data_IF_301889633472
#
_entry.id   IF_301889633472
#
_cell.length_a   1.000
_cell.length_b   1.000
_cell.length_c   1.000
_cell.angle_alpha   90.00
_cell.angle_beta   90.00
_cell.angle_gamma   90.00
#
_symmetry.space_group_name_H-M   'P 1'
#
loop_
_entity.id
_entity.type
_entity.pdbx_description
1 polymer ?
#
# COMPACT_ATOMS: atom_id res chain seq x y z
N UNK A 1 -27.42 -3.70 -21.10
CA UNK A 1 -26.37 -3.08 -21.69
C UNK A 1 -24.87 -3.26 -20.68
N UNK A 2 -24.39 -4.35 -21.59
CA UNK A 2 -22.75 -4.88 -21.28
C UNK A 2 -21.67 -3.61 -21.18
N UNK A 3 -21.48 -2.87 -19.59
CA UNK A 3 -20.66 -2.01 -19.63
C UNK A 3 -19.21 -3.09 -20.11
N UNK A 4 -18.82 -2.64 -20.93
CA UNK A 4 -17.08 -3.02 -20.93
C UNK A 4 -16.32 -2.46 -20.14
N UNK A 5 -16.42 -3.74 -18.74
CA UNK A 5 -15.13 -3.01 -18.24
C UNK A 5 -13.97 -3.16 -18.68
N UNK A 6 -13.81 -1.80 -18.65
CA UNK A 6 -12.23 -1.54 -18.87
C UNK A 6 -11.58 -2.19 -17.95
N UNK A 7 -10.48 -2.77 -18.76
CA UNK A 7 -9.27 -3.37 -17.51
C UNK A 7 -8.85 -2.64 -17.20
N UNK A 8 -8.71 -2.74 -15.33
CA UNK A 8 -7.42 -2.05 -14.77
C UNK A 8 -6.74 -2.19 -13.75
N UNK A 9 -5.47 -1.94 -13.47
CA UNK A 9 -4.78 -2.74 -13.15
C UNK A 9 -4.90 -2.65 -11.49
N UNK A 10 -5.50 -3.31 -10.21
CA UNK A 10 -5.37 -3.14 -8.98
C UNK A 10 -4.57 -3.07 -8.46
N UNK A 11 -3.51 -4.32 -8.27
CA UNK A 11 -2.56 -4.11 -8.40
C UNK A 11 -1.13 -3.12 -8.20
N UNK A 12 -0.81 -2.76 -6.51
CA UNK A 12 0.03 -1.12 -6.74
C UNK A 12 1.37 -0.95 -6.60
N UNK A 13 2.11 0.39 -6.75
CA UNK A 13 3.38 0.75 -6.79
C UNK A 13 3.36 1.69 -5.58
N UNK A 14 4.08 1.04 -4.74
CA UNK A 14 4.51 2.12 -3.45
C UNK A 14 5.63 2.89 -3.55
N UNK A 15 5.81 3.56 -2.93
CA UNK A 15 6.92 4.79 -3.05
C UNK A 15 6.96 5.23 -1.46
N UNK A 16 8.07 4.88 -0.42
CA UNK A 16 8.33 5.53 0.73
C UNK A 16 9.49 5.94 0.62
N UNK A 17 10.18 6.93 1.72
CA UNK A 17 10.96 7.78 1.10
C UNK A 17 11.43 8.79 3.01
N UNK A 18 12.22 7.90 3.45
CA UNK A 18 12.24 8.46 5.27
C UNK A 18 13.47 9.31 4.99
N UNK A 19 13.39 10.39 5.89
CA UNK A 19 14.43 11.56 5.83
C UNK A 19 15.11 10.91 6.99
N UNK A 20 16.55 11.79 7.16
CA UNK A 20 17.51 11.24 8.87
C UNK A 20 16.24 11.74 9.83
N UNK A 21 16.25 12.88 9.37
CA UNK A 21 15.41 13.95 10.33
C UNK A 21 14.44 14.67 9.90
N UNK A 22 13.27 14.95 10.67
CA UNK A 22 11.71 15.79 10.30
C UNK A 22 12.57 17.48 9.31
N UNK A 23 12.17 17.50 8.14
CA UNK A 23 12.14 18.85 7.39
C UNK A 23 11.09 20.15 7.54
N UNK A 24 11.02 20.71 8.42
CA UNK A 24 9.81 21.88 8.89
C UNK A 24 9.16 21.90 7.39
N UNK A 25 7.84 21.99 7.41
CA UNK A 25 7.11 22.13 6.44
C UNK A 25 7.41 22.05 5.59
N UNK A 26 7.40 20.36 4.72
CA UNK A 26 7.67 19.05 4.11
C UNK A 26 6.00 18.65 4.00
N UNK A 27 5.11 18.82 5.06
CA UNK A 27 3.43 18.60 4.38
C UNK A 27 2.93 19.96 3.88
N UNK A 28 3.71 21.30 4.19
CA UNK A 28 2.95 22.25 3.58
C UNK A 28 2.69 22.31 1.88
N UNK A 29 1.88 22.57 1.17
CA UNK A 29 1.13 22.83 0.07
C UNK A 29 0.69 24.11 -0.75
N UNK A 30 1.25 24.44 0.02
CA UNK A 30 0.14 26.18 -0.78
C UNK A 30 0.92 26.95 -2.36
N UNK A 31 2.13 26.00 -2.42
CA UNK A 31 3.20 25.99 -3.43
C UNK A 31 2.46 25.34 -5.00
N UNK A 32 1.17 24.19 -4.20
CA UNK A 32 1.07 23.27 -5.20
C UNK A 32 2.11 22.36 -5.65
N UNK A 33 2.93 21.99 -4.94
CA UNK A 33 3.87 21.16 -5.08
C UNK A 33 3.81 19.72 -4.95
N UNK A 34 3.31 19.39 -4.37
CA UNK A 34 2.13 17.68 -3.96
C UNK A 34 1.24 17.61 -4.96
N UNK A 35 0.72 18.68 -5.93
CA UNK A 35 -0.66 18.84 -6.47
C UNK A 35 0.64 18.24 -7.98
N UNK A 36 2.04 18.56 -7.87
CA UNK A 36 2.87 18.44 -9.42
C UNK A 36 3.17 17.15 -9.11
N UNK A 37 3.59 16.66 -7.94
CA UNK A 37 4.39 15.49 -7.88
C UNK A 37 3.24 14.00 -7.98
N UNK A 38 1.76 14.49 -7.65
CA UNK A 38 0.78 13.85 -8.28
C UNK A 38 0.53 13.75 -9.71
N UNK A 39 0.62 14.72 -9.90
CA UNK A 39 -0.18 15.11 -11.72
C UNK A 39 0.92 14.26 -12.18
N UNK A 40 2.34 14.38 -11.99
CA UNK A 40 3.49 13.68 -12.59
C UNK A 40 3.49 12.17 -12.43
N UNK A 41 2.87 11.42 -12.04
CA UNK A 41 2.61 10.20 -11.69
C UNK A 41 1.64 9.95 -12.55
N UNK A 42 0.64 10.94 -12.91
CA UNK A 42 -0.48 10.45 -13.90
C UNK A 42 -1.73 10.43 -12.99
N UNK A 43 -1.92 11.14 -11.77
CA UNK A 43 -3.12 11.52 -10.69
C UNK A 43 -3.21 12.88 -10.39
N UNK A 44 -4.39 12.55 -9.86
CA UNK A 44 -5.05 13.72 -9.36
C UNK A 44 -5.21 13.66 -7.36
N UNK A 45 -4.92 14.64 -6.56
CA UNK A 45 -5.50 14.64 -5.61
C UNK A 45 -7.17 15.49 -5.62
N UNK A 46 -8.09 14.13 -5.10
CA UNK A 46 -9.61 14.33 -5.00
C UNK A 46 -9.47 15.04 -3.24
N UNK A 47 -9.22 14.88 -2.52
CA UNK A 47 -9.63 15.48 -0.98
C UNK A 47 -8.13 15.49 -0.36
N UNK A 48 -8.34 15.83 1.23
CA UNK A 48 -7.62 15.75 2.18
C UNK A 48 -7.61 15.79 3.62
N UNK A 49 -6.66 15.04 4.67
CA UNK A 49 -7.27 15.25 5.79
C UNK A 49 -5.81 15.16 6.27
N UNK A 50 -6.05 15.83 7.71
CA UNK A 50 -4.83 16.55 8.30
C UNK A 50 -5.00 16.17 9.69
N UNK A 51 -3.97 15.83 10.57
CA UNK A 51 -3.88 16.25 11.67
C UNK A 51 -2.75 16.71 12.11
N UNK A 52 -2.34 16.75 13.44
CA UNK A 52 -0.79 17.14 14.30
C UNK A 52 0.36 16.71 13.72
N UNK A 53 0.24 15.35 12.80
CA UNK A 53 1.19 14.36 12.64
C UNK A 53 1.75 14.12 11.41
N UNK A 54 0.12 14.05 10.12
CA UNK A 54 0.67 13.83 9.18
C UNK A 54 -0.68 14.68 8.45
N UNK A 55 -0.47 14.59 6.90
CA UNK A 55 -1.43 15.13 5.97
C UNK A 55 -1.47 13.51 5.16
N UNK A 56 -3.05 13.19 4.92
CA UNK A 56 -3.39 12.00 4.11
C UNK A 56 -3.80 12.72 3.12
N UNK A 57 -3.91 12.67 1.44
CA UNK A 57 -4.47 12.99 0.28
C UNK A 57 -4.80 11.52 -0.56
N UNK A 58 -6.05 11.52 -0.25
CA UNK A 58 -7.10 10.70 -1.43
C UNK A 58 -6.75 11.12 -3.01
N UNK A 59 -6.41 10.30 -3.63
CA UNK A 59 -6.17 10.15 -5.00
C UNK A 59 -6.85 9.55 -5.78
N UNK A 60 -6.93 10.34 -7.34
CA UNK A 60 -7.93 9.24 -8.16
C UNK A 60 -7.18 8.35 -8.53
N UNK A 61 -6.15 7.67 -8.39
CA UNK A 61 -5.39 6.82 -8.60
C UNK A 61 -4.60 5.98 -6.79
N UNK A 62 -5.40 6.15 -5.99
CA UNK A 62 -4.84 5.56 -4.58
C UNK A 62 -4.67 6.87 -3.41
N UNK A 63 -3.45 6.78 -3.13
CA UNK A 63 -3.49 7.44 -1.44
C UNK A 63 -1.41 8.44 -1.20
N UNK A 64 -1.84 9.31 -0.76
CA UNK A 64 -0.45 10.00 -0.28
C UNK A 64 -0.31 10.43 1.12
N UNK A 65 0.65 10.15 1.90
CA UNK A 65 0.92 10.63 3.02
C UNK A 65 2.15 10.99 3.38
N UNK A 66 2.00 12.38 3.66
CA UNK A 66 3.32 13.48 4.23
C UNK A 66 3.39 13.75 5.65
N UNK A 67 4.32 13.61 6.60
CA UNK A 67 4.63 13.52 7.55
C UNK A 67 6.08 14.57 7.33
N UNK A 68 6.39 15.40 8.90
CA UNK A 68 7.50 16.06 8.33
C UNK A 68 8.84 15.24 8.19
N UNK A 69 9.15 14.00 8.51
CA UNK A 69 9.70 13.07 8.26
C UNK A 69 9.83 11.91 7.21
N UNK A 70 8.76 11.81 6.56
CA UNK A 70 8.78 10.41 5.35
C UNK A 70 7.52 11.09 4.42
N UNK A 71 7.52 9.82 3.58
CA UNK A 71 6.76 10.00 2.56
C UNK A 71 6.07 8.93 1.88
N UNK A 72 5.16 8.91 1.96
CA UNK A 72 4.41 7.54 1.80
C UNK A 72 3.94 7.73 0.19
N UNK A 73 3.35 7.65 -0.84
CA UNK A 73 2.98 7.11 -2.09
C UNK A 73 2.51 6.09 -2.95
N UNK A 74 1.22 5.70 -2.70
CA UNK A 74 1.02 4.43 -3.07
C UNK A 74 -0.12 5.03 -4.39
N UNK A 75 0.14 4.07 -5.94
CA UNK A 75 -0.30 4.48 -6.93
C UNK A 75 -1.38 2.97 -7.45
N UNK A 76 -2.22 3.02 -8.16
CA UNK A 76 -2.48 1.79 -9.08
C UNK A 76 -2.51 2.28 -10.53
N UNK A 77 -3.85 1.31 -11.23
CA UNK A 77 -3.54 1.58 -13.15
C UNK A 77 -2.36 1.58 -13.48
N UNK A 78 -2.77 2.58 -14.18
CA UNK A 78 -1.39 2.80 -14.92
C UNK A 78 -0.35 3.77 -15.17
N UNK A 79 -0.52 4.27 -13.79
CA UNK A 79 0.05 5.43 -13.25
C UNK A 79 1.79 4.81 -13.26
N UNK A 80 2.49 6.11 -13.46
CA UNK A 80 3.93 6.37 -13.04
C UNK A 80 4.77 6.52 -12.09
N UNK A 81 4.07 5.92 -11.21
CA UNK A 81 4.97 6.98 -9.90
C UNK A 81 6.44 6.79 -9.87
N UNK A 82 7.17 6.18 -10.51
CA UNK A 82 8.44 6.54 -10.14
C UNK A 82 8.97 8.15 -10.59
N UNK A 83 8.01 8.62 -11.34
CA UNK A 83 8.07 10.05 -11.97
C UNK A 83 8.60 11.18 -10.52
N UNK A 84 7.13 10.82 -9.70
CA UNK A 84 7.22 11.59 -8.33
C UNK A 84 8.69 11.90 -7.63
N UNK A 85 9.36 10.70 -8.39
CA UNK A 85 10.55 11.17 -7.44
C UNK A 85 11.42 11.80 -7.76
N UNK A 86 11.94 12.31 -9.19
CA UNK A 86 12.40 13.76 -9.83
C UNK A 86 11.98 14.57 -8.92
N UNK A 87 10.45 14.78 -8.80
CA UNK A 87 9.64 15.99 -8.45
C UNK A 87 9.58 15.84 -6.83
N UNK A 88 10.00 15.35 -6.32
CA UNK A 88 10.14 15.08 -4.69
C UNK A 88 11.71 15.77 -3.98
N UNK A 89 12.60 15.70 -5.08
CA UNK A 89 14.06 16.22 -5.16
C UNK A 89 13.88 17.21 -5.94
N UNK A 90 12.82 17.87 -6.18
CA UNK A 90 13.02 19.78 -6.20
C UNK A 90 12.90 20.27 -5.46
N UNK A 91 12.21 19.59 -4.35
CA UNK A 91 12.13 20.32 -2.84
C UNK A 91 12.54 19.28 -1.44
N UNK A 92 13.29 18.48 -1.61
CA UNK A 92 13.75 17.57 -0.78
C UNK A 92 15.12 17.63 -1.08
N UNK A 93 15.76 17.79 -0.14
CA UNK A 93 17.46 17.24 -0.74
C UNK A 93 18.04 15.55 -0.47
N UNK A 94 18.27 15.54 -1.67
CA UNK A 94 18.45 13.62 -1.79
C UNK A 94 19.72 13.07 -0.16
N UNK A 95 20.56 14.44 0.17
CA UNK A 95 21.31 13.76 0.94
C UNK A 95 20.90 13.98 2.32
N UNK A 96 19.66 14.21 2.75
CA UNK A 96 18.92 14.17 3.78
C UNK A 96 17.67 13.08 3.92
N UNK A 97 17.65 11.93 2.62
CA UNK A 97 17.06 11.06 2.72
C UNK A 97 17.82 9.70 3.12
N UNK A 98 16.92 9.44 4.18
CA UNK A 98 17.87 7.94 4.85
C UNK A 98 17.80 6.62 4.47
N UNK A 99 16.47 6.43 3.83
CA UNK A 99 15.70 4.94 3.27
C UNK A 99 15.07 5.47 2.22
N UNK A 100 15.22 4.68 1.05
CA UNK A 100 13.83 4.82 -0.23
C UNK A 100 13.71 3.34 0.00
N UNK A 101 12.04 3.09 -0.03
CA UNK A 101 11.91 1.92 -0.70
C UNK A 101 10.66 1.96 -1.86
N UNK A 102 11.22 0.84 -2.81
CA UNK A 102 9.59 0.96 -3.76
C UNK A 102 9.56 -0.44 -4.07
N UNK A 103 7.74 -0.60 -3.64
CA UNK A 103 7.78 -1.46 -4.34
C UNK A 103 6.57 -1.47 -5.01
N UNK A 104 6.26 -3.12 -5.97
CA UNK A 104 5.39 -3.44 -7.12
C UNK A 104 4.72 -4.98 -6.56
N UNK A 105 3.59 -4.90 -6.46
CA UNK A 105 2.81 -5.87 -6.51
C UNK A 105 2.86 -6.66 -7.59
N UNK A 106 3.18 -8.30 -8.34
CA UNK A 106 3.14 -8.53 -9.48
C UNK A 106 1.74 -8.14 -10.27
N UNK A 107 1.70 -7.55 -11.07
CA UNK A 107 0.77 -6.71 -11.65
C UNK A 107 -0.34 -8.16 -12.66
N UNK A 108 -1.48 -7.66 -12.74
CA UNK A 108 -2.70 -8.57 -13.93
C UNK A 108 -2.47 -8.68 -15.35
N UNK A 109 -1.92 -7.12 -15.51
CA UNK A 109 -1.95 -7.10 -16.99
C UNK A 109 -0.44 -5.95 -17.06
N UNK A 110 0.38 -6.75 -16.99
CA UNK A 110 1.85 -6.43 -17.48
C UNK A 110 2.37 -5.79 -18.19
N UNK A 111 1.82 -6.43 -19.36
CA UNK A 111 1.65 -5.91 -20.56
C UNK A 111 1.32 -4.77 -21.29
N UNK A 112 0.01 -4.13 -19.89
CA UNK A 112 -0.20 -3.00 -20.31
C UNK A 112 0.22 -2.11 -19.29
N UNK A 113 0.89 -2.19 -18.48
CA UNK A 113 2.20 -1.22 -17.67
C UNK A 113 3.05 0.02 -18.75
N UNK A 114 3.38 1.10 -18.37
CA UNK A 114 4.06 1.72 -19.25
C UNK A 114 5.68 1.32 -19.23
N UNK A 115 5.79 0.49 -17.61
CA UNK A 115 7.51 -0.27 -17.87
C UNK A 115 7.46 -1.25 -16.69
N UNK A 116 8.36 -1.93 -17.38
CA UNK A 116 8.68 -3.17 -16.18
C UNK A 116 9.11 -2.86 -14.75
N UNK A 117 9.13 -3.57 -13.62
CA UNK A 117 10.00 -3.67 -12.65
C UNK A 117 11.50 -3.02 -12.48
N UNK A 118 12.16 -3.23 -13.60
CA UNK A 118 13.61 -3.42 -13.76
C UNK A 118 13.92 -1.86 -14.39
N UNK A 119 12.91 -1.28 -15.29
CA UNK A 119 12.97 -0.35 -15.80
C UNK A 119 12.83 0.98 -14.91
N UNK A 120 12.13 0.48 -13.77
CA UNK A 120 11.94 1.80 -12.60
C UNK A 120 13.21 1.64 -11.73
N UNK A 121 13.70 0.63 -11.33
CA UNK A 121 14.99 0.21 -11.12
C UNK A 121 16.24 1.24 -11.58
N UNK A 122 16.14 0.91 -12.35
CA UNK A 122 17.28 1.97 -13.68
C UNK A 122 17.01 2.97 -13.44
N UNK A 123 15.86 3.52 -13.24
CA UNK A 123 15.48 5.09 -13.14
C UNK A 123 15.44 5.14 -11.90
N UNK A 124 15.50 4.64 -10.72
CA UNK A 124 15.76 4.79 -9.13
C UNK A 124 16.83 5.17 -9.23
N UNK A 125 17.88 4.24 -9.62
CA UNK A 125 19.28 4.23 -9.42
C UNK A 125 19.80 5.55 -9.90
N UNK A 126 19.00 6.47 -10.95
CA UNK A 126 20.08 7.62 -11.29
C UNK A 126 20.14 8.59 -9.62
N UNK A 127 19.38 8.42 -8.76
CA UNK A 127 19.08 9.40 -8.04
C UNK A 127 19.77 8.39 -6.85
N UNK A 128 19.26 7.41 -6.64
CA UNK A 128 19.75 6.79 -5.26
C UNK A 128 20.27 4.94 -5.35
N UNK A 129 21.29 4.75 -5.34
CA UNK A 129 22.36 3.39 -5.29
C UNK A 129 21.67 2.51 -4.77
N UNK A 130 21.33 1.20 -4.87
CA UNK A 130 20.24 0.67 -4.52
C UNK A 130 20.30 -1.48 -4.51
N UNK A 131 19.18 -2.35 -4.00
CA UNK A 131 19.38 -2.94 -4.62
C UNK A 131 17.94 -3.54 -4.36
N UNK A 132 17.81 -4.70 -6.04
CA UNK A 132 16.27 -4.83 -5.76
C UNK A 132 15.99 -6.57 -5.82
N UNK A 133 15.24 -7.10 -5.01
CA UNK A 133 14.70 -8.37 -4.29
C UNK A 133 13.28 -8.67 -4.88
N UNK A 134 12.80 -10.07 -5.17
CA UNK A 134 11.54 -10.51 -5.17
C UNK A 134 11.38 -11.11 -4.17
N UNK A 135 10.33 -10.79 -3.44
CA UNK A 135 9.72 -11.42 -2.34
C UNK A 135 8.75 -12.67 -2.08
N UNK A 136 8.62 -13.61 -2.82
CA UNK A 136 7.76 -15.06 -2.68
C UNK A 136 8.43 -15.66 -3.80
N UNK A 137 7.94 -16.58 -4.48
CA UNK A 137 7.58 -17.54 -5.66
C UNK A 137 7.75 -16.46 -7.03
N UNK A 138 9.00 -17.26 -7.59
CA UNK A 138 8.90 -16.47 -8.98
C UNK A 138 7.60 -16.36 -10.15
N UNK A 139 6.83 -17.75 -9.85
CA UNK A 139 5.82 -18.35 -10.82
C UNK A 139 4.60 -18.08 -10.15
N UNK A 140 4.28 -17.00 -8.88
CA UNK A 140 2.72 -17.23 -8.23
C UNK A 140 3.36 -16.23 -7.70
N UNK A 141 1.92 -15.62 -7.01
CA UNK A 141 2.34 -14.10 -5.93
C UNK A 141 3.32 -13.50 -5.55
N UNK A 142 3.68 -12.43 -5.71
CA UNK A 142 4.89 -11.76 -5.10
C UNK A 142 5.49 -10.68 -5.27
N UNK A 143 5.99 -9.69 -4.85
CA UNK A 143 6.52 -8.28 -4.68
C UNK A 143 7.62 -7.99 -4.73
N UNK A 144 7.89 -6.90 -6.22
CA UNK A 144 9.29 -6.64 -6.19
C UNK A 144 9.45 -5.63 -5.29
N UNK A 145 10.66 -5.21 -4.60
CA UNK A 145 10.99 -4.61 -4.03
C UNK A 145 12.46 -3.94 -4.29
N UNK A 146 12.69 -2.27 -4.56
CA UNK A 146 13.62 -1.95 -4.44
C UNK A 146 13.66 -1.47 -2.80
N UNK A 147 15.37 -1.48 -2.75
CA UNK A 147 15.88 -0.41 -1.32
C UNK A 147 16.90 0.41 -1.91
N UNK A 148 17.22 1.76 -1.18
CA UNK A 148 18.17 2.22 -1.09
C UNK A 148 18.44 3.14 0.27
N UNK A 149 19.37 2.37 1.03
CA UNK A 149 19.78 2.91 2.30
C UNK A 149 21.24 3.83 2.42
N UNK A 150 20.85 5.22 2.89
CA UNK A 150 22.48 5.70 3.23
C UNK A 150 23.01 4.66 4.67
N UNK A 151 24.54 4.58 4.47
CA UNK A 151 24.63 4.01 5.33
C UNK A 151 24.90 4.41 6.84
N UNK A 152 24.67 3.65 7.87
CA UNK A 152 24.21 3.66 9.43
C UNK A 152 22.83 4.64 9.95
N UNK A 153 22.18 3.99 9.22
CA UNK A 153 20.83 4.24 10.09
C UNK A 153 20.29 3.17 10.90
N UNK A 154 19.86 4.08 12.27
CA UNK A 154 19.33 3.59 13.90
C UNK A 154 17.90 3.39 13.14
N UNK A 155 17.50 2.62 12.53
CA UNK A 155 16.16 1.90 12.34
C UNK A 155 15.31 2.30 14.10
N UNK A 156 14.52 3.16 13.67
CA UNK A 156 13.38 3.09 15.12
C UNK A 156 12.36 2.05 14.89
N UNK A 157 11.57 2.02 15.50
CA UNK A 157 10.31 0.94 15.76
C UNK A 157 9.10 1.36 14.79
N UNK A 158 9.50 0.82 13.85
CA UNK A 158 8.78 1.30 12.32
C UNK A 158 8.34 -0.26 12.13
N UNK A 159 7.32 0.42 11.44
CA UNK A 159 6.11 -1.03 11.08
C UNK A 159 5.35 -0.66 10.19
N UNK A 160 5.13 -1.67 8.79
CA UNK A 160 4.18 -1.71 7.99
C UNK A 160 3.33 -2.82 7.85
N UNK A 161 2.12 -3.04 8.01
CA UNK A 161 1.49 -4.40 7.75
C UNK A 161 0.88 -4.08 6.31
N UNK A 162 1.06 -5.29 5.28
CA UNK A 162 0.05 -4.75 3.74
C UNK A 162 -0.75 -6.00 3.95
N UNK A 163 -1.98 -6.52 3.61
CA UNK A 163 -2.62 -7.40 3.07
C UNK A 163 -3.48 -7.22 1.63
N UNK A 164 -3.05 -7.76 0.69
CA UNK A 164 -3.50 -7.54 -0.71
C UNK A 164 -3.91 -9.02 -1.60
N UNK A 165 -5.00 -8.40 -1.43
CA UNK A 165 -6.06 -9.17 -2.02
C UNK A 165 -6.73 -9.47 -3.55
N UNK A 166 -6.90 -11.15 -4.14
CA UNK A 166 -7.36 -10.91 -5.37
C UNK A 166 -8.52 -11.71 -5.30
N UNK A 167 -9.38 -11.75 -6.16
CA UNK A 167 -10.49 -12.91 -6.21
C UNK A 167 -11.33 -12.65 -5.25
N UNK A 168 -12.16 -11.56 -5.05
CA UNK A 168 -12.63 -10.80 -4.08
C UNK A 168 -13.89 -11.76 -3.96
N UNK A 169 -14.75 -11.86 -2.86
CA UNK A 169 -15.99 -12.70 -2.89
C UNK A 169 -17.13 -11.45 -3.62
N UNK A 170 -18.32 -12.41 -4.93
CA UNK A 170 -19.18 -11.30 -5.48
C UNK A 170 -20.24 -10.47 -4.42
N UNK A 171 -20.40 -11.05 -3.22
CA UNK A 171 -21.46 -10.48 -2.60
C UNK A 171 -20.85 -9.40 -1.51
N UNK A 172 -19.23 -9.54 -1.56
CA UNK A 172 -18.57 -8.23 -1.20
C UNK A 172 -18.66 -7.54 -1.95
N UNK A 173 -18.04 -7.56 -3.59
CA UNK A 173 -17.79 -6.43 -4.37
C UNK A 173 -18.91 -5.67 -4.60
N UNK A 174 -19.95 -6.20 -4.46
CA UNK A 174 -21.66 -5.47 -5.12
C UNK A 174 -21.51 -4.49 -3.57
N UNK A 175 -21.04 -4.04 -3.00
CA UNK A 175 -20.85 -3.04 -2.22
C UNK A 175 -20.25 -1.61 -3.01
N UNK A 176 -19.00 -2.02 -3.47
CA UNK A 176 -18.36 -1.41 -4.46
C UNK A 176 -18.97 -0.89 -6.22
N UNK A 177 -19.50 -1.33 -6.38
CA UNK A 177 -20.44 -1.11 -7.68
C UNK A 177 -21.40 0.24 -7.54
N UNK A 178 -21.25 0.82 -6.79
CA UNK A 178 -22.96 1.83 -6.48
C UNK A 178 -22.49 3.00 -7.06
N UNK A 179 -21.31 3.40 -8.00
CA UNK A 179 -20.84 4.78 -8.36
C UNK A 179 -21.64 5.99 -7.48
N UNK A 180 -22.07 6.77 -8.46
CA UNK A 180 -22.62 8.22 -7.75
C UNK A 180 -24.25 8.04 -6.31
N UNK A 181 -24.23 6.58 -6.66
CA UNK A 181 -25.58 6.12 -6.38
C UNK A 181 -26.10 6.07 -4.71
N UNK A 182 -24.47 6.37 -4.03
CA UNK A 182 -24.22 6.29 -2.57
C UNK A 182 -23.46 7.24 -2.48
N UNK A 183 -23.32 7.30 -0.58
CA UNK A 183 -22.02 8.72 -0.45
C UNK A 183 -21.15 7.53 -0.15
N UNK A 184 -19.59 7.62 0.01
CA UNK A 184 -18.60 6.89 0.26
C UNK A 184 -18.78 6.67 2.17
N UNK A 185 -19.01 7.47 2.98
CA UNK A 185 -19.47 7.08 4.20
C UNK A 185 -20.66 5.96 4.10
N UNK A 186 -21.61 5.59 3.18
CA UNK A 186 -22.31 4.49 3.42
C UNK A 186 -21.80 3.31 2.96
N UNK A 187 -20.69 3.37 2.10
CA UNK A 187 -19.49 2.46 1.58
C UNK A 187 -18.94 1.88 2.33
N UNK A 188 -18.59 3.10 3.72
CA UNK A 188 -17.72 2.68 4.74
C UNK A 188 -18.43 1.98 5.85
N UNK A 189 -19.89 2.24 5.90
CA UNK A 189 -20.31 1.97 7.14
C UNK A 189 -20.53 0.11 6.47
N UNK A 190 -21.23 -0.21 5.23
CA UNK A 190 -21.72 -0.87 4.64
C UNK A 190 -21.01 -2.33 4.27
N UNK A 191 -19.37 -1.60 3.89
CA UNK A 191 -18.35 -2.86 4.32
C UNK A 191 -17.48 -3.34 5.45
N UNK A 192 -18.03 -2.16 6.69
CA UNK A 192 -17.06 -2.09 7.99
C UNK A 192 -16.25 -2.21 8.04
N UNK A 193 -15.69 -1.65 7.17
CA UNK A 193 -14.24 -0.54 7.06
C UNK A 193 -14.17 0.48 8.55
N UNK A 194 -15.37 1.18 8.32
CA UNK A 194 -15.24 2.05 9.75
C UNK A 194 -14.76 1.71 11.02
N UNK A 195 -14.99 0.16 11.06
CA UNK A 195 -14.78 -0.74 12.38
C UNK A 195 -13.15 -1.15 12.57
N UNK A 196 -12.18 -1.31 11.51
CA UNK A 196 -10.82 -1.50 11.96
C UNK A 196 -10.13 -0.95 12.60
N UNK A 197 -10.17 0.28 12.59
CA UNK A 197 -9.63 1.13 13.40
C UNK A 197 -10.29 2.65 13.85
N UNK A 198 -11.28 2.25 14.76
CA UNK A 198 -12.91 2.93 14.73
C UNK A 198 -12.19 4.72 15.47
N UNK A 199 -11.08 4.75 16.01
CA UNK A 199 -10.66 6.02 16.58
C UNK A 199 -9.89 6.64 15.56
N UNK A 200 -9.87 6.09 14.19
CA UNK A 200 -8.96 7.41 13.22
C UNK A 200 -10.31 7.69 12.35
N UNK A 201 -10.24 9.37 12.18
CA UNK A 201 -10.81 9.77 10.88
C UNK A 201 -10.71 9.49 9.78
N UNK A 202 -11.60 9.75 9.44
CA UNK A 202 -11.30 8.87 7.66
C UNK A 202 -11.71 10.03 6.91
N UNK A 203 -10.89 9.73 5.23
CA UNK A 203 -11.62 10.57 3.98
C UNK A 203 -11.89 9.15 3.15
N UNK A 204 -12.74 8.92 2.38
CA UNK A 204 -13.31 8.63 1.42
C UNK A 204 -13.34 8.84 0.40
N UNK A 205 -13.66 7.72 -0.89
CA UNK A 205 -14.21 8.29 -2.20
C UNK A 205 -14.83 7.46 -3.04
N UNK A 206 -15.82 7.34 -3.21
CA UNK A 206 -16.62 6.14 -4.49
C UNK A 206 -16.51 6.11 -5.65
N UNK A 207 -15.93 5.82 -6.60
CA UNK A 207 -15.37 6.16 -8.05
C UNK A 207 -16.28 5.38 -8.78
N UNK A 208 -16.49 6.67 -10.09
CA UNK A 208 -17.39 6.47 -11.24
C UNK A 208 -16.65 5.79 -12.21
N UNK A 209 -17.00 4.69 -13.09
CA UNK A 209 -18.34 4.03 -12.38
C UNK A 209 -18.50 3.33 -11.20
N UNK A 210 -17.98 2.89 -10.81
CA UNK A 210 -17.17 1.93 -9.13
C UNK A 210 -15.62 1.81 -8.85
N UNK A 211 -15.90 1.17 -7.61
CA UNK A 211 -14.42 1.25 -6.57
C UNK A 211 -14.34 2.15 -6.08
N UNK A 212 -13.19 1.79 -4.84
CA UNK A 212 -13.78 2.66 -3.54
C UNK A 212 -12.03 3.19 -3.00
N UNK A 213 -11.87 4.45 -2.23
CA UNK A 213 -10.64 4.26 -1.47
C UNK A 213 -10.94 4.82 -0.09
N UNK A 214 -10.16 4.82 0.94
CA UNK A 214 -10.31 5.28 1.94
C UNK A 214 -8.94 5.25 2.57
N UNK A 215 -9.23 6.25 2.88
CA UNK A 215 -7.63 6.83 4.25
C UNK A 215 -8.20 7.09 5.37
N UNK A 216 -7.29 6.34 6.52
CA UNK A 216 -7.79 6.80 7.98
C UNK A 216 -6.59 7.46 8.85
N UNK A 217 -6.68 8.61 9.12
CA UNK A 217 -5.33 9.05 10.64
C UNK A 217 -5.63 9.00 12.06
N UNK A 218 -4.67 8.43 12.98
CA UNK A 218 -4.92 9.24 14.12
C UNK A 218 -3.57 9.54 14.68
N UNK A 219 -3.34 10.12 15.16
CA UNK A 219 -1.79 10.37 15.81
C UNK A 219 -0.84 10.56 14.14
N UNK A 220 0.48 9.97 14.66
CA UNK A 220 1.30 9.24 13.26
C UNK A 220 0.84 8.00 12.78
N UNK A 221 -0.49 7.93 12.94
CA UNK A 221 -0.47 6.19 12.32
C UNK A 221 -1.75 6.41 11.13
N UNK A 222 -1.35 5.85 9.97
CA UNK A 222 -2.41 5.40 8.86
C UNK A 222 -2.86 4.42 8.67
N UNK A 223 -4.42 3.78 7.90
CA UNK A 223 -4.61 3.14 7.05
C UNK A 223 -5.36 3.52 5.70
N UNK A 224 -5.04 2.33 5.02
CA UNK A 224 -5.30 2.75 3.78
C UNK A 224 -5.88 1.75 2.99
N UNK A 225 -7.16 1.56 2.24
CA UNK A 225 -7.71 0.57 1.36
C UNK A 225 -8.28 1.30 0.05
N UNK A 226 -7.24 0.13 -1.19
CA UNK A 226 -8.12 0.43 -2.25
C UNK A 226 -8.86 -0.86 -3.11
N UNK A 227 -10.19 -0.40 -3.40
CA UNK A 227 -10.75 -1.22 -3.83
C UNK A 227 -11.46 -1.47 -5.01
N UNK A 228 -10.29 -2.24 -6.31
CA UNK A 228 -11.11 -2.92 -7.57
C UNK A 228 -12.06 -3.67 -7.85
N UNK A 229 -13.24 -3.63 -7.98
CA UNK A 229 -13.86 -4.79 -7.58
C UNK A 229 -14.73 -5.41 -8.49
N UNK A 230 -14.01 -5.33 -10.04
CA UNK A 230 -14.15 -5.74 -11.18
C UNK A 230 -14.42 -7.21 -11.29
N UNK A 231 -15.32 -8.21 -11.84
CA UNK A 231 -15.51 -9.79 -10.82
C UNK A 231 -14.45 -10.43 -11.60
N UNK A 232 -13.80 -10.45 -13.13
CA UNK A 232 -12.54 -10.92 -13.54
C UNK A 232 -11.35 -10.98 -12.89
N UNK A 233 -11.10 -10.02 -12.51
CA UNK A 233 -9.68 -9.33 -11.33
C UNK A 233 -9.76 -8.50 -10.31
N UNK A 234 -10.71 -8.79 -9.50
CA UNK A 234 -10.97 -8.17 -8.54
C UNK A 234 -9.85 -8.31 -7.46
N UNK A 235 -9.58 -7.26 -7.02
CA UNK A 235 -8.17 -6.40 -6.38
C UNK A 235 -8.99 -5.44 -5.11
N UNK A 236 -8.35 -6.02 -3.80
CA UNK A 236 -7.99 -4.93 -2.40
C UNK A 236 -7.33 -5.41 -2.12
N UNK A 237 -6.59 -3.87 -1.56
CA UNK A 237 -5.49 -3.70 -0.82
C UNK A 237 -5.81 -2.65 0.80
N UNK A 238 -4.65 -3.57 1.51
CA UNK A 238 -4.82 -2.36 2.89
C UNK A 238 -3.68 -2.37 3.15
N UNK A 239 -3.60 -1.13 3.90
CA UNK A 239 -1.88 -1.45 4.49
C UNK A 239 -2.08 -0.47 5.65
N UNK A 240 -0.89 -0.81 6.71
CA UNK A 240 -1.32 0.22 8.15
C UNK A 240 -0.16 0.55 8.52
N UNK A 241 0.57 1.20 9.06
CA UNK A 241 1.52 1.76 10.13
C UNK A 241 0.93 1.55 11.54
N UNK A 242 -0.22 0.70 11.89
CA UNK A 242 -0.21 0.71 13.47
C UNK A 242 0.56 -0.07 13.86
N UNK A 243 1.36 -0.15 14.95
CA UNK A 243 1.79 -0.59 15.91
C UNK A 243 1.15 -1.60 16.61
N UNK A 244 1.33 -3.04 16.58
CA UNK A 244 1.03 -4.42 17.14
C UNK A 244 2.24 -5.04 17.80
N UNK A 245 1.82 -5.96 18.73
CA UNK A 245 2.02 -6.78 19.46
C UNK A 245 1.64 -8.19 18.70
N UNK A 246 0.84 -8.36 17.66
CA UNK A 246 -0.10 -9.26 17.27
C UNK A 246 -0.67 -8.61 15.79
N UNK A 247 -0.57 -8.98 14.99
CA UNK A 247 -1.26 -8.74 13.77
C UNK A 247 -2.26 -9.76 12.85
N UNK A 248 -2.58 -10.82 13.86
CA UNK A 248 -3.58 -12.40 13.85
C UNK A 248 -4.69 -11.39 13.60
N UNK A 249 -5.17 -10.98 14.41
CA UNK A 249 -6.48 -10.20 14.68
C UNK A 249 -7.12 -9.02 13.42
N UNK A 250 -5.88 -8.75 13.23
CA UNK A 250 -6.33 -7.44 12.06
C UNK A 250 -6.03 -7.88 10.75
N UNK A 251 -5.31 -8.59 10.30
CA UNK A 251 -5.43 -10.01 9.56
C UNK A 251 -6.87 -10.51 9.16
N UNK A 252 -7.37 -11.54 10.20
CA UNK A 252 -8.64 -12.26 10.02
C UNK A 252 -9.50 -10.88 9.99
N UNK A 253 -9.39 -10.17 10.36
CA UNK A 253 -10.56 -9.25 10.46
C UNK A 253 -11.02 -8.50 9.11
N UNK A 254 -9.35 -8.10 8.27
CA UNK A 254 -10.30 -7.33 6.89
C UNK A 254 -9.84 -8.51 5.79
N UNK A 255 -9.44 -9.83 5.81
CA UNK A 255 -9.72 -10.84 5.23
C UNK A 255 -11.47 -11.53 5.19
N UNK A 256 -11.88 -10.71 6.48
CA UNK A 256 -13.15 -11.41 6.61
C UNK A 256 -14.26 -10.35 5.95
N UNK A 257 -13.91 -9.16 5.83
CA UNK A 257 -14.73 -8.37 5.25
C UNK A 257 -14.45 -8.07 3.58
N UNK A 258 -13.01 -8.85 3.46
CA UNK A 258 -13.11 -8.86 1.91
C UNK A 258 -13.41 -10.20 1.35
N UNK A 259 -13.10 -11.34 1.87
CA UNK A 259 -13.05 -12.83 1.35
C UNK A 259 -12.22 -13.13 0.22
N UNK A 260 -11.42 -12.89 -0.13
CA UNK A 260 -10.60 -13.05 -1.34
C UNK A 260 -10.31 -14.95 -1.47
N UNK A 261 -10.10 -15.02 -2.75
CA UNK A 261 -9.92 -16.69 -2.92
C UNK A 261 -8.46 -16.88 -2.69
N UNK A 262 -7.60 -15.90 -2.62
CA UNK A 262 -6.46 -15.67 -2.15
C UNK A 262 -5.53 -14.14 -1.99
N UNK A 263 -4.78 -14.45 -0.88
CA UNK A 263 -4.22 -13.39 -0.69
C UNK A 263 -2.42 -13.36 -0.02
N UNK A 264 -1.70 -12.23 -0.22
CA UNK A 264 -0.22 -11.95 0.16
C UNK A 264 -0.64 -11.24 1.47
N UNK A 265 0.49 -11.65 2.61
CA UNK A 265 0.73 -10.77 3.86
C UNK A 265 2.14 -10.39 3.68
N UNK A 266 2.19 -8.99 3.60
CA UNK A 266 3.49 -8.78 4.08
C UNK A 266 3.95 -7.63 4.82
N UNK A 267 4.70 -7.85 5.58
CA UNK A 267 4.66 -7.10 7.24
C UNK A 267 6.54 -6.54 7.50
N UNK A 268 6.74 -5.46 6.70
CA UNK A 268 7.81 -4.70 7.18
C UNK A 268 7.92 -4.43 8.25
N UNK A 269 9.15 -4.50 8.83
CA UNK A 269 9.87 -3.78 10.33
C UNK A 269 10.92 -3.26 10.26
N UNK A 270 11.49 -2.50 10.96
CA UNK A 270 12.72 -2.54 11.76
C UNK A 270 13.22 -3.69 12.23
N UNK A 271 14.39 -3.66 12.31
CA UNK A 271 15.44 -4.95 12.88
C UNK A 271 15.10 -4.21 14.70
N UNK A 272 14.71 -3.96 15.51
CA UNK A 272 15.77 -4.40 16.66
C UNK A 272 15.93 -5.62 17.17
N UNK A 273 16.04 -5.95 18.19
CA UNK A 273 16.50 -6.33 19.20
C UNK A 273 14.80 -7.39 19.97
N UNK A 274 13.63 -7.03 19.75
CA UNK A 274 12.48 -7.04 20.00
C UNK A 274 12.06 -7.65 18.86
N UNK A 275 12.14 -7.19 17.65
CA UNK A 275 11.33 -7.79 16.47
C UNK A 275 10.69 -9.02 16.15
N UNK A 276 11.84 -10.07 16.05
CA UNK A 276 11.84 -11.28 16.14
C UNK A 276 10.78 -12.52 15.92
N UNK A 277 10.39 -11.71 17.11
CA UNK A 277 8.71 -12.75 17.88
C UNK A 277 7.59 -11.69 16.78
N UNK A 278 7.77 -10.87 16.32
CA UNK A 278 6.85 -10.35 15.47
C UNK A 278 6.21 -11.09 14.55
N UNK A 279 7.34 -11.04 13.83
CA UNK A 279 7.27 -12.09 12.30
C UNK A 279 7.18 -13.92 12.65
N UNK A 280 7.23 -14.31 14.39
CA UNK A 280 6.34 -15.77 13.91
C UNK A 280 5.34 -15.45 14.59
N UNK A 281 4.38 -14.41 14.60
CA UNK A 281 3.05 -14.61 15.00
C UNK A 281 2.13 -14.15 14.44
N UNK A 282 2.59 -13.90 12.87
CA UNK A 282 1.63 -13.53 11.61
C UNK A 282 1.14 -15.08 10.86
N UNK A 283 1.57 -16.50 11.42
CA UNK A 283 1.67 -17.81 11.06
C UNK A 283 0.27 -18.53 10.90
N UNK A 284 -0.49 -18.32 11.79
CA UNK A 284 -1.99 -19.10 12.22
C UNK A 284 -3.03 -17.95 11.38
N UNK A 285 -2.88 -17.16 10.77
CA UNK A 285 -4.24 -16.05 10.73
C UNK A 285 -4.93 -16.15 9.72
N UNK A 286 -5.63 -16.76 9.40
CA UNK A 286 -6.99 -17.60 8.72
C UNK A 286 -7.23 -18.51 8.50
N UNK A 287 -8.55 -18.98 9.32
CA UNK A 287 -9.32 -19.96 9.47
C UNK A 287 -10.19 -19.93 7.98
N UNK A 288 -9.75 -21.26 7.37
CA UNK A 288 -10.18 -22.02 6.20
C UNK A 288 -9.25 -21.39 5.01
N UNK A 289 -7.80 -20.82 5.83
CA UNK A 289 -6.81 -20.86 4.42
C UNK A 289 -5.79 -21.75 4.50
N UNK A 290 -5.34 -22.27 3.27
CA UNK A 290 -3.69 -22.62 3.47
C UNK A 290 -2.71 -21.75 3.03
N UNK A 291 -1.97 -21.67 4.11
CA UNK A 291 -0.52 -21.25 3.33
C UNK A 291 0.43 -21.86 2.60
N UNK A 292 0.70 -21.29 1.12
CA UNK A 292 1.10 -21.67 0.37
C UNK A 292 3.05 -21.14 0.04
N UNK A 293 3.52 -20.11 0.57
CA UNK A 293 4.25 -18.86 0.70
C UNK A 293 4.62 -18.56 2.19
N UNK A 294 5.81 -19.11 3.13
CA UNK A 294 6.43 -17.95 3.98
C UNK A 294 7.64 -18.40 3.53
N UNK A 295 8.24 -16.66 3.95
CA UNK A 295 9.80 -16.23 3.92
C UNK A 295 9.89 -15.31 4.74
N UNK A 296 10.99 -14.57 5.43
CA UNK A 296 11.66 -13.65 5.73
C UNK A 296 12.84 -13.57 5.07
N UNK A 297 12.88 -12.45 4.44
CA UNK A 297 14.01 -11.51 3.80
C UNK A 297 14.04 -10.54 4.94
N UNK A 298 15.42 -10.38 5.03
CA UNK A 298 16.66 -9.31 6.09
C UNK A 298 17.29 -8.55 5.03
N UNK A 299 17.14 -7.60 4.96
CA UNK A 299 17.93 -6.38 4.26
C UNK A 299 18.98 -5.54 5.68
N UNK A 300 20.18 -5.18 4.56
CA UNK A 300 21.28 -5.14 5.01
C UNK A 300 21.30 -3.46 5.66
N UNK A 301 20.34 -2.90 5.15
CA UNK A 301 19.71 -1.38 6.01
C UNK A 301 19.07 -1.72 7.32
N UNK A 302 18.79 -2.70 8.09
CA UNK A 302 18.11 -2.88 9.30
C UNK A 302 16.72 -2.92 9.41
N UNK A 303 16.29 -3.40 8.30
CA UNK A 303 14.53 -3.91 8.08
C UNK A 303 14.57 -5.40 7.74
N UNK A 304 13.35 -6.01 8.13
CA UNK A 304 13.16 -7.47 7.68
C UNK A 304 11.20 -7.64 7.00
N UNK A 305 11.35 -8.11 5.76
CA UNK A 305 9.91 -8.34 5.90
C UNK A 305 9.52 -10.01 5.76
N UNK A 306 8.45 -9.98 6.28
CA UNK A 306 7.71 -11.30 6.20
C UNK A 306 7.14 -11.46 5.07
N UNK A 307 6.74 -12.43 4.12
CA UNK A 307 5.91 -12.51 2.90
C UNK A 307 5.45 -13.94 2.95
N UNK A 308 3.86 -13.95 3.25
CA UNK A 308 3.83 -14.98 2.88
C UNK A 308 2.20 -15.29 1.88
N UNK A 309 1.87 -15.76 1.25
CA UNK A 309 0.51 -16.36 0.80
C UNK A 309 -0.47 -17.36 0.96
N UNK A 310 -1.37 -17.36 0.57
CA UNK A 310 -2.48 -17.72 1.49
C UNK A 310 -3.59 -18.16 0.50
N UNK A 311 -4.00 -19.35 -0.11
CA UNK A 311 -4.89 -19.67 -0.64
C UNK A 311 -6.55 -20.43 -0.16
N UNK A 312 -7.65 -19.94 -0.31
CA UNK A 312 -8.86 -20.26 0.55
C UNK A 312 -8.84 -21.79 0.22
N UNK A 313 -9.24 -22.53 1.28
CA UNK A 313 -9.75 -23.80 1.35
C UNK A 313 -11.06 -24.07 0.30
N UNK A 314 -10.69 -24.47 -0.78
CA UNK A 314 -11.77 -25.42 -1.48
C UNK A 314 -12.11 -26.76 -0.87
N UNK A 315 -13.22 -26.94 0.07
CA UNK A 315 -14.01 -27.95 0.27
C UNK A 315 -13.74 -29.24 -1.06
N UNK A 316 -13.47 -29.84 -0.87
CA UNK A 316 -13.64 -30.80 -1.96
C UNK A 316 -15.02 -30.92 -1.78
N UNK A 317 -15.88 -30.78 -3.13
CA UNK A 317 -17.18 -31.02 -2.49
C UNK A 317 -18.02 -32.72 -3.27
#
# INVERSE_FOLDING_TARGET
MEILASKFEGPEKKLEIILFSSQPGLRDNPDGRWDKVVQTSQAEIISKISNDYLDAYLLSESSLFVWEDRILMITCGQTTLINAVSEILGFVDKRKVALVFYERKNFMFPQEQPADFEDDVARMEQYFPGKSYRLGPANHDHVHVFYSSHAKITVQQDVTLQVLMHDLDPSVTEIYFQGNNCTGNHVLECSGLCRVFPQMDTDNHVFTPYGFSVNGIHAQHYFTVHVTPQPERSYASFETNVIKSDYSGTIAKVVSLFKPEKFSVLLTTGMDDRDPQLHHMVIDTAAGYNVTEKSLYEFDCGYAVTFFNYIMNFEDG
#
